data_IF_415592282507
#
_entry.id   IF_415592282507
#
_cell.length_a   1.000
_cell.length_b   1.000
_cell.length_c   1.000
_cell.angle_alpha   90.00
_cell.angle_beta   90.00
_cell.angle_gamma   90.00
#
_symmetry.space_group_name_H-M   'P 1'
#
loop_
_entity.id
_entity.type
_entity.pdbx_description
1 polymer ?
#
# COMPACT_ATOMS: atom_id res chain seq x y z
N UNK A 1 -4.30 -8.44 -2.64
CA UNK A 1 -4.75 -7.50 -1.65
C UNK A 1 -5.81 -7.60 -1.36
N UNK A 2 -7.07 -7.46 -1.71
CA UNK A 2 -8.55 -7.61 -1.60
C UNK A 2 -9.52 -8.76 -0.77
N UNK A 3 -8.78 -9.70 -0.96
CA UNK A 3 -8.83 -11.00 -0.10
C UNK A 3 -8.40 -11.00 0.78
N UNK A 4 -7.10 -11.16 0.99
CA UNK A 4 -6.47 -10.48 2.09
C UNK A 4 -6.76 -9.70 3.22
N UNK A 5 -7.50 -8.59 2.94
CA UNK A 5 -8.15 -7.65 3.79
C UNK A 5 -9.33 -7.72 4.08
N UNK A 6 -10.30 -8.62 3.42
CA UNK A 6 -11.54 -9.15 3.53
C UNK A 6 -11.82 -10.27 4.51
N UNK A 7 -10.29 -10.83 5.00
CA UNK A 7 -10.13 -12.20 6.04
C UNK A 7 -9.70 -11.54 7.15
N UNK A 8 -9.15 -10.21 7.26
CA UNK A 8 -8.86 -9.85 8.38
C UNK A 8 -9.44 -9.45 9.47
N UNK A 9 -9.40 -9.56 10.56
CA UNK A 9 -10.27 -9.57 11.96
C UNK A 9 -9.60 -8.69 12.81
N UNK A 10 -10.10 -8.08 14.10
CA UNK A 10 -9.65 -7.61 15.23
C UNK A 10 -8.64 -8.46 16.14
N UNK A 11 -9.59 -10.19 15.90
CA UNK A 11 -8.50 -11.23 16.64
C UNK A 11 -7.18 -11.64 15.52
N UNK A 12 -7.08 -11.79 14.49
CA UNK A 12 -6.01 -12.20 14.07
C UNK A 12 -4.80 -10.77 13.08
N UNK A 13 -5.31 -9.75 13.41
CA UNK A 13 -4.86 -8.73 13.30
C UNK A 13 -3.28 -8.19 13.35
N UNK A 14 -2.98 -9.06 14.89
CA UNK A 14 -1.58 -8.98 15.21
C UNK A 14 -0.93 -10.21 14.97
N UNK A 15 -1.12 -11.42 14.86
CA UNK A 15 -0.85 -12.84 14.27
C UNK A 15 0.47 -12.35 13.11
N UNK A 16 1.78 -13.03 13.49
CA UNK A 16 2.78 -12.90 12.60
C UNK A 16 2.56 -13.21 10.94
N UNK A 17 2.36 -12.33 10.24
CA UNK A 17 2.24 -12.93 8.45
C UNK A 17 4.05 -12.66 8.10
N UNK A 18 4.19 -13.44 7.43
CA UNK A 18 5.40 -13.45 6.76
C UNK A 18 6.08 -13.44 5.32
N UNK A 19 6.62 -12.93 4.94
CA UNK A 19 6.82 -12.51 3.34
C UNK A 19 8.00 -12.12 2.98
N UNK A 20 8.64 -12.51 1.85
CA UNK A 20 9.64 -12.02 1.26
C UNK A 20 10.01 -10.36 1.09
N UNK A 21 8.90 -9.75 0.87
CA UNK A 21 8.94 -7.91 0.68
C UNK A 21 8.70 -7.19 1.80
N UNK A 22 7.93 -7.62 3.02
CA UNK A 22 7.60 -6.87 4.09
C UNK A 22 8.08 -7.93 5.44
N UNK A 23 8.92 -8.65 5.29
CA UNK A 23 9.92 -9.14 6.15
C UNK A 23 8.84 -9.93 7.40
N UNK A 24 9.75 -10.33 8.75
CA UNK A 24 8.30 -10.96 9.76
C UNK A 24 7.90 -9.76 10.26
N UNK A 25 6.44 -9.71 9.62
CA UNK A 25 5.73 -8.46 10.33
C UNK A 25 4.81 -9.04 10.92
N UNK A 26 2.91 -8.37 10.85
CA UNK A 26 1.87 -9.10 11.40
C UNK A 26 0.67 -8.96 10.36
N UNK A 27 -0.45 -9.43 10.32
CA UNK A 27 -1.26 -9.11 9.05
C UNK A 27 -1.35 -7.70 8.90
N UNK A 28 -1.71 -6.92 9.91
CA UNK A 28 -1.98 -5.51 9.89
C UNK A 28 -0.81 -4.62 9.44
N UNK A 29 0.51 -5.01 9.44
CA UNK A 29 1.78 -4.50 9.38
C UNK A 29 1.97 -4.57 8.18
N UNK A 30 1.93 -5.64 7.37
CA UNK A 30 1.54 -5.49 6.07
C UNK A 30 0.59 -4.90 4.68
N UNK A 31 -0.75 -5.07 5.77
CA UNK A 31 -1.56 -4.35 5.10
C UNK A 31 -1.47 -2.66 5.12
N UNK A 32 -1.34 -2.23 5.87
CA UNK A 32 -0.33 -1.01 6.40
C UNK A 32 1.22 -0.33 5.12
N UNK A 33 1.91 -1.52 5.15
CA UNK A 33 3.07 -1.44 4.26
C UNK A 33 2.41 -1.21 2.86
N UNK A 34 1.21 -2.05 2.59
CA UNK A 34 0.86 -1.99 0.68
C UNK A 34 0.38 -1.07 0.87
N UNK A 35 -0.70 -0.10 1.53
CA UNK A 35 -1.53 0.90 1.31
C UNK A 35 -0.37 1.90 1.47
N UNK A 36 0.80 1.95 2.49
CA UNK A 36 2.04 2.83 1.77
C UNK A 36 2.60 3.08 0.58
N UNK A 37 2.89 1.93 0.22
CA UNK A 37 3.94 2.05 -0.80
C UNK A 37 3.16 1.75 -2.39
N UNK A 38 1.39 2.02 -2.66
CA UNK A 38 0.64 2.55 -3.39
C UNK A 38 0.70 3.59 -3.14
N UNK A 39 0.39 4.55 -2.30
CA UNK A 39 0.59 5.96 -1.91
C UNK A 39 2.10 6.66 -2.74
N UNK A 40 3.07 5.64 -2.07
CA UNK A 40 4.33 6.49 -2.52
C UNK A 40 5.03 6.42 -4.41
N UNK A 41 4.53 5.33 -4.86
CA UNK A 41 4.29 5.18 -6.15
C UNK A 41 3.36 6.28 -6.72
N UNK A 42 2.27 6.35 -6.38
CA UNK A 42 1.10 7.62 -6.61
C UNK A 42 2.01 8.48 -6.70
N UNK A 43 2.54 9.16 -5.66
CA UNK A 43 3.48 10.40 -5.43
C UNK A 43 4.48 10.12 -6.80
N UNK A 44 5.05 9.10 -7.11
CA UNK A 44 6.21 9.25 -8.01
C UNK A 44 5.63 9.47 -9.38
N UNK A 45 4.65 8.56 -9.58
CA UNK A 45 3.74 8.92 -11.00
C UNK A 45 3.04 10.39 -11.30
N UNK A 46 2.68 10.75 -10.35
CA UNK A 46 2.15 12.14 -10.20
C UNK A 46 3.34 13.71 -10.53
N UNK A 47 4.95 12.73 -10.05
CA UNK A 47 5.79 13.70 -10.49
C UNK A 47 5.96 13.61 -11.55
N UNK A 48 6.04 12.48 -12.34
CA UNK A 48 6.32 12.32 -14.14
C UNK A 48 5.27 13.01 -14.74
N UNK A 49 4.02 12.54 -14.39
CA UNK A 49 3.09 13.33 -14.87
C UNK A 49 3.19 14.85 -15.26
N UNK A 50 3.26 15.74 -14.31
CA UNK A 50 3.94 17.00 -14.21
C UNK A 50 5.25 17.23 -14.54
N UNK A 51 6.56 16.58 -14.50
CA UNK A 51 7.43 16.63 -15.27
C UNK A 51 6.70 16.49 -17.17
N UNK A 52 6.07 15.92 -17.84
CA UNK A 52 5.80 16.06 -18.96
C UNK A 52 4.62 16.63 -19.25
N UNK A 53 4.08 17.66 -18.42
CA UNK A 53 3.52 18.93 -18.77
C UNK A 53 2.09 18.24 -18.58
N UNK A 54 1.42 16.93 -17.84
CA UNK A 54 0.38 16.24 -18.05
C UNK A 54 -0.50 17.09 -16.57
N UNK A 55 -1.42 17.34 -16.29
CA UNK A 55 -2.35 17.78 -15.05
C UNK A 55 -2.43 16.38 -14.68
N UNK A 56 -2.35 15.87 -13.01
CA UNK A 56 -2.54 14.70 -12.46
C UNK A 56 -4.33 15.12 -12.44
N UNK A 57 -4.87 13.89 -12.38
CA UNK A 57 -6.27 13.78 -12.37
C UNK A 57 -6.88 14.16 -11.45
N UNK A 58 -5.93 13.98 -10.01
CA UNK A 58 -7.02 14.56 -8.11
C UNK A 58 -6.34 15.91 -8.34
N UNK A 59 -5.61 16.89 -9.00
CA UNK A 59 -5.62 18.22 -9.37
C UNK A 59 -6.62 19.03 -10.25
N UNK A 60 -7.33 18.57 -10.32
CA UNK A 60 -8.30 19.15 -11.53
C UNK A 60 -9.45 19.78 -10.83
#
# INVERSE_FOLDING_TARGET
MQRFIAQMTPANALEAAGGRYGGSSTRLGLATLAVWHASDHYGQIVTYLRMNGIVPPASR
#
